data_IF_331311710952
#
_entry.id   IF_331311710952
#
_cell.length_a   1.000
_cell.length_b   1.000
_cell.length_c   1.000
_cell.angle_alpha   90.00
_cell.angle_beta   90.00
_cell.angle_gamma   90.00
#
_symmetry.space_group_name_H-M   'P 1'
#
loop_
_entity.id
_entity.type
_entity.pdbx_description
1 polymer ?
#
# COMPACT_ATOMS: atom_id res chain seq x y z
N UNK A 1 7.83 1.48 -32.02
CA UNK A 1 6.20 1.35 -31.97
C UNK A 1 6.18 1.99 -30.74
N UNK A 2 5.03 2.63 -31.06
CA UNK A 2 4.77 3.71 -29.84
C UNK A 2 4.22 2.81 -28.67
N UNK A 3 4.66 3.35 -27.37
CA UNK A 3 4.19 2.89 -26.20
C UNK A 3 3.26 3.73 -26.12
N UNK A 4 2.21 2.18 -25.75
CA UNK A 4 0.80 2.97 -25.95
C UNK A 4 0.30 2.03 -24.50
N UNK A 5 0.56 2.94 -23.59
CA UNK A 5 0.58 2.87 -21.96
C UNK A 5 -0.95 2.01 -21.98
N UNK A 6 -1.47 1.61 -21.16
CA UNK A 6 -2.66 1.02 -20.79
C UNK A 6 -3.00 1.63 -21.13
N UNK A 7 -4.35 0.62 -22.16
CA UNK A 7 -6.06 1.28 -22.82
C UNK A 7 -6.36 2.00 -21.71
N UNK A 8 -6.43 3.69 -22.04
CA UNK A 8 -6.53 4.31 -20.55
C UNK A 8 -8.20 4.00 -20.54
N UNK A 9 -9.06 3.02 -19.72
CA UNK A 9 -10.08 2.40 -19.73
C UNK A 9 -11.19 3.67 -20.46
N UNK A 10 -12.42 3.75 -20.77
CA UNK A 10 -12.77 4.53 -21.56
C UNK A 10 -13.88 5.85 -20.77
N UNK A 11 -12.91 5.63 -19.77
CA UNK A 11 -14.12 6.69 -18.46
C UNK A 11 -12.70 8.07 -18.46
N UNK A 12 -13.00 8.82 -19.10
CA UNK A 12 -12.42 10.18 -19.01
C UNK A 12 -12.96 10.46 -18.08
N UNK A 13 -12.23 10.58 -16.98
CA UNK A 13 -12.22 10.66 -15.36
C UNK A 13 -12.08 12.51 -15.65
N UNK A 14 -13.22 13.06 -15.28
CA UNK A 14 -13.07 14.49 -15.16
C UNK A 14 -11.86 15.72 -14.65
N UNK A 15 -12.23 16.93 -14.51
CA UNK A 15 -11.04 17.59 -13.45
C UNK A 15 -12.38 17.40 -12.21
N UNK A 16 -12.01 17.16 -11.18
CA UNK A 16 -13.16 16.96 -10.39
C UNK A 16 -12.60 17.90 -8.98
N UNK A 17 -13.18 19.03 -8.64
CA UNK A 17 -13.13 19.79 -7.95
C UNK A 17 -13.61 19.35 -6.70
N UNK A 18 -12.52 19.01 -5.77
CA UNK A 18 -13.34 18.20 -4.07
C UNK A 18 -13.18 19.15 -3.33
N UNK A 19 -13.90 19.53 -2.82
CA UNK A 19 -13.87 20.21 -1.54
C UNK A 19 -13.57 20.04 -0.30
N UNK A 20 -13.14 21.32 0.19
CA UNK A 20 -12.10 21.09 1.32
C UNK A 20 -13.09 20.05 2.66
N UNK A 21 -14.29 20.28 2.64
CA UNK A 21 -15.30 19.80 3.30
C UNK A 21 -14.74 17.63 3.54
N UNK A 22 -14.33 17.41 2.18
CA UNK A 22 -14.06 16.19 1.66
C UNK A 22 -12.64 15.29 3.18
N UNK A 23 -11.63 16.62 3.17
CA UNK A 23 -10.25 16.26 4.35
C UNK A 23 -10.85 16.94 5.55
N UNK A 24 -12.08 17.83 5.99
CA UNK A 24 -11.43 18.29 7.07
C UNK A 24 -13.11 18.28 8.01
N UNK A 25 -14.27 17.92 7.47
CA UNK A 25 -15.31 17.61 7.82
C UNK A 25 -15.45 16.61 8.87
N UNK A 26 -15.86 17.00 10.42
CA UNK A 26 -15.61 15.68 11.29
C UNK A 26 -17.18 14.30 10.71
N UNK A 27 -18.09 14.96 10.01
CA UNK A 27 -19.27 14.61 9.29
C UNK A 27 -18.90 13.95 8.56
N UNK A 28 -17.92 14.18 7.91
CA UNK A 28 -17.68 13.42 6.55
C UNK A 28 -16.95 12.18 7.21
N UNK A 29 -16.16 12.47 7.50
CA UNK A 29 -15.30 11.45 8.41
C UNK A 29 -16.27 9.95 9.05
N UNK A 30 -17.37 10.48 9.86
CA UNK A 30 -18.60 9.77 10.11
C UNK A 30 -19.06 8.93 9.20
N UNK A 31 -19.23 9.65 8.20
CA UNK A 31 -19.77 8.81 6.94
C UNK A 31 -18.89 7.78 6.51
N UNK A 32 -17.70 7.96 5.89
CA UNK A 32 -16.37 7.20 5.84
C UNK A 32 -16.37 6.03 6.82
N UNK A 33 -16.52 6.23 8.36
CA UNK A 33 -16.67 5.27 8.73
C UNK A 33 -17.69 4.23 8.78
N UNK A 34 -19.15 4.98 8.68
CA UNK A 34 -20.08 4.11 8.53
C UNK A 34 -20.35 3.17 7.68
N UNK A 35 -20.16 4.39 6.44
CA UNK A 35 -20.21 3.54 4.92
C UNK A 35 -19.40 3.07 3.94
N UNK A 36 -18.02 3.66 4.65
CA UNK A 36 -16.84 3.08 3.06
C UNK A 36 -16.09 1.94 4.01
N UNK A 37 -15.75 1.81 5.37
CA UNK A 37 -14.50 1.17 5.57
C UNK A 37 -15.55 -0.22 5.91
N UNK A 38 -16.78 -0.38 6.25
CA UNK A 38 -17.13 -1.52 6.14
C UNK A 38 -17.78 -2.46 5.32
N UNK A 39 -17.57 -1.66 3.98
CA UNK A 39 -18.23 -2.21 3.10
C UNK A 39 -16.97 -2.91 2.13
N UNK A 40 -15.48 -2.27 2.19
CA UNK A 40 -14.86 -2.36 1.24
C UNK A 40 -13.70 -3.63 1.63
N UNK A 41 -13.21 -4.06 0.49
CA UNK A 41 -11.59 -5.19 1.04
C UNK A 41 -10.46 -4.09 1.13
N UNK A 42 -10.05 -4.44 2.14
CA UNK A 42 -8.72 -3.84 2.64
C UNK A 42 -7.61 -4.47 3.46
N UNK A 43 -6.46 -4.26 3.23
CA UNK A 43 -5.28 -5.15 3.83
C UNK A 43 -5.32 -5.10 5.26
N UNK A 44 -5.07 -6.14 5.85
CA UNK A 44 -5.12 -6.31 7.59
C UNK A 44 -3.53 -6.79 7.28
N UNK A 45 -3.16 -7.72 7.20
CA UNK A 45 -1.63 -8.26 7.60
C UNK A 45 -1.34 -8.59 6.01
N UNK A 46 0.28 -9.00 5.92
CA UNK A 46 0.58 -10.19 4.86
C UNK A 46 0.78 -11.41 5.61
N UNK A 47 0.70 -12.53 5.12
CA UNK A 47 0.72 -14.06 5.08
C UNK A 47 2.40 -14.28 6.21
N UNK A 48 3.15 -13.62 5.70
CA UNK A 48 4.31 -13.47 6.88
C UNK A 48 4.47 -13.11 8.26
N UNK A 49 3.07 -12.34 8.76
CA UNK A 49 3.03 -11.76 10.12
C UNK A 49 2.05 -12.89 10.71
N UNK A 50 1.63 -14.38 10.09
CA UNK A 50 0.80 -15.03 10.83
C UNK A 50 1.29 -16.14 10.19
N UNK A 51 2.05 -16.73 10.33
CA UNK A 51 2.93 -17.98 9.35
C UNK A 51 2.60 -19.16 9.86
N UNK A 52 2.16 -19.11 11.16
CA UNK A 52 2.02 -20.87 11.65
C UNK A 52 0.41 -20.88 12.19
N UNK A 53 0.06 -22.27 12.55
CA UNK A 53 -1.48 -22.56 13.31
C UNK A 53 -1.51 -21.70 14.96
N UNK A 54 -2.25 -20.89 14.51
CA UNK A 54 -2.66 -19.88 15.87
C UNK A 54 -2.21 -18.49 15.69
N UNK A 55 -0.76 -18.26 15.23
CA UNK A 55 -1.09 -16.76 14.65
C UNK A 55 -1.83 -16.42 14.44
N UNK A 56 -1.84 -14.58 14.90
CA UNK A 56 -3.42 -13.90 14.84
C UNK A 56 -2.39 -12.11 15.00
N UNK A 57 -3.17 -11.52 14.35
CA UNK A 57 -2.71 -10.23 14.25
C UNK A 57 -4.30 -9.19 14.59
N UNK A 58 -4.30 -7.98 15.08
CA UNK A 58 -5.89 -7.38 15.16
C UNK A 58 -5.38 -6.08 14.31
N UNK A 59 -6.68 -5.95 13.24
CA UNK A 59 -6.37 -4.88 12.26
C UNK A 59 -7.81 -3.75 12.83
N UNK A 60 -7.43 -2.52 13.09
CA UNK A 60 -8.46 -1.69 13.69
C UNK A 60 -8.74 -0.55 12.98
N UNK A 61 -10.14 0.17 12.22
CA UNK A 61 -10.28 0.59 11.70
C UNK A 61 -11.77 1.29 11.67
N UNK A 62 -12.17 2.64 11.81
CA UNK A 62 -13.26 3.28 11.93
C UNK A 62 -13.77 2.77 13.36
N UNK A 63 -13.42 2.72 14.33
CA UNK A 63 -13.65 2.18 15.40
C UNK A 63 -13.65 0.89 15.68
N UNK A 64 -14.21 0.09 14.80
CA UNK A 64 -13.61 -2.05 14.56
C UNK A 64 -12.76 -2.46 15.02
N UNK A 65 -12.69 -3.50 15.70
CA UNK A 65 -11.35 -4.54 15.57
C UNK A 65 -11.54 -5.72 15.48
N UNK A 66 -10.52 -6.41 14.03
CA UNK A 66 -10.96 -7.26 13.26
C UNK A 66 -9.61 -8.85 14.20
N UNK A 67 -9.44 -9.42 14.35
CA UNK A 67 -8.89 -10.44 14.49
C UNK A 67 -8.50 -11.23 13.19
N UNK A 68 -7.93 -11.60 12.72
CA UNK A 68 -7.26 -12.22 11.79
C UNK A 68 -6.17 -13.13 11.75
N UNK A 69 -6.07 -14.74 11.86
CA UNK A 69 -5.76 -15.77 12.53
C UNK A 69 -6.14 -16.73 11.64
N UNK A 70 -4.66 -17.55 11.64
CA UNK A 70 -3.94 -18.77 10.91
C UNK A 70 -4.73 -19.59 11.23
N UNK A 71 -5.78 -20.47 10.80
CA UNK A 71 -6.48 -21.40 11.70
C UNK A 71 -6.03 -22.90 11.29
N UNK A 72 -5.60 -23.04 9.90
CA UNK A 72 -4.81 -24.32 9.62
C UNK A 72 -3.73 -24.04 8.80
N UNK A 73 -2.97 -24.75 8.08
CA UNK A 73 -1.66 -24.22 7.37
C UNK A 73 -1.97 -23.59 6.11
N UNK A 74 -3.24 -23.54 5.42
CA UNK A 74 -4.06 -23.04 4.30
C UNK A 74 -5.26 -22.54 4.67
N UNK A 75 -5.20 -22.48 5.96
CA UNK A 75 -6.94 -21.28 6.50
C UNK A 75 -6.28 -20.01 6.86
N UNK A 76 -6.72 -19.43 6.22
CA UNK A 76 -7.26 -18.02 7.72
C UNK A 76 -8.57 -17.33 8.16
N UNK A 77 -9.03 -17.56 9.01
CA UNK A 77 -10.12 -16.92 9.71
C UNK A 77 -10.46 -15.61 9.99
N UNK A 78 -10.90 -14.31 9.57
CA UNK A 78 -11.41 -13.33 10.70
C UNK A 78 -12.70 -13.43 11.29
N UNK A 79 -12.82 -12.60 12.42
CA UNK A 79 -13.80 -12.10 13.25
C UNK A 79 -13.70 -10.78 14.22
N UNK A 80 -14.80 -10.29 14.39
CA UNK A 80 -14.99 -9.24 15.11
C UNK A 80 -13.93 -9.27 16.39
N UNK A 81 -13.03 -8.69 17.00
CA UNK A 81 -12.36 -8.95 18.25
C UNK A 81 -13.76 -8.38 19.20
N UNK A 82 -14.62 -9.09 19.55
CA UNK A 82 -15.56 -8.97 20.50
C UNK A 82 -15.84 -10.38 21.23
N UNK A 83 -16.07 -10.13 22.79
CA UNK A 83 -16.63 -11.21 23.40
C UNK A 83 -18.27 -11.36 23.28
N UNK A 84 -19.32 -12.16 23.11
CA UNK A 84 -20.56 -11.93 23.16
C UNK A 84 -20.97 -12.02 24.35
N UNK A 85 -20.64 -11.94 25.31
CA UNK A 85 -21.29 -11.55 26.56
C UNK A 85 -21.47 -10.48 26.47
N UNK A 86 -20.52 -9.19 26.92
CA UNK A 86 -20.24 -7.96 26.99
C UNK A 86 -19.59 -7.56 26.28
N UNK A 87 -19.62 -7.78 25.26
CA UNK A 87 -18.78 -6.79 24.36
C UNK A 87 -17.11 -6.33 24.26
N UNK A 88 -15.75 -7.22 25.82
CA UNK A 88 -14.88 -6.64 25.79
C UNK A 88 -14.29 -7.57 25.11
N UNK A 89 -13.16 -6.27 24.40
CA UNK A 89 -12.57 -6.83 23.43
C UNK A 89 -11.40 -8.14 23.67
N UNK A 90 -11.18 -8.98 22.73
CA UNK A 90 -10.63 -10.69 23.35
C UNK A 90 -8.75 -10.59 23.25
N UNK A 91 -8.59 -9.80 22.14
CA UNK A 91 -7.16 -9.67 22.37
C UNK A 91 -6.63 -8.54 21.80
N UNK A 92 -5.56 -8.15 21.60
CA UNK A 92 -4.59 -7.01 21.24
C UNK A 92 -3.47 -7.27 20.27
N UNK A 93 -3.36 -6.10 19.15
CA UNK A 93 -1.51 -6.24 18.95
C UNK A 93 -2.09 -7.83 17.90
N UNK A 94 -0.40 -8.36 17.83
CA UNK A 94 -0.08 -10.26 17.39
C UNK A 94 0.16 -10.99 18.52
N UNK A 95 0.21 -12.34 18.45
CA UNK A 95 0.55 -13.23 18.98
C UNK A 95 0.10 -14.45 18.81
N UNK A 96 0.01 -15.40 19.39
CA UNK A 96 -0.46 -16.76 19.25
C UNK A 96 -1.22 -17.39 20.11
N UNK A 97 -2.08 -18.15 19.54
CA UNK A 97 -3.50 -18.45 20.59
C UNK A 97 -4.04 -19.58 20.32
N UNK A 98 -4.29 -20.76 20.77
CA UNK A 98 -4.64 -21.94 20.34
C UNK A 98 -6.07 -21.71 20.96
N UNK A 99 -6.65 -21.00 21.40
CA UNK A 99 -8.06 -20.43 21.74
C UNK A 99 -8.31 -18.79 22.53
N UNK A 100 -9.38 -18.06 21.97
CA UNK A 100 -9.74 -16.70 22.22
C UNK A 100 -10.36 -16.92 23.62
N UNK A 101 -9.99 -16.04 24.38
CA UNK A 101 -10.28 -16.19 25.69
C UNK A 101 -10.77 -14.80 26.36
N UNK A 102 -12.05 -14.48 27.07
CA UNK A 102 -12.50 -13.09 27.31
C UNK A 102 -12.02 -13.21 29.05
N UNK A 103 -11.35 -12.36 29.16
CA UNK A 103 -10.42 -12.38 30.33
C UNK A 103 -11.54 -11.53 31.54
N UNK A 104 -12.78 -10.86 30.73
CA UNK A 104 -13.75 -10.32 31.98
C UNK A 104 -14.51 -11.80 32.70
N UNK A 105 -15.21 -13.03 31.89
CA UNK A 105 -15.76 -13.53 32.70
C UNK A 105 -15.91 -15.01 32.51
N UNK A 106 -14.32 -15.32 31.68
CA UNK A 106 -13.88 -16.98 31.29
C UNK A 106 -14.38 -17.37 29.87
N UNK A 107 -15.05 -16.78 29.45
CA UNK A 107 -15.85 -17.22 27.81
C UNK A 107 -14.68 -17.37 26.76
N UNK A 108 -14.23 -18.75 26.24
CA UNK A 108 -13.74 -18.74 25.24
C UNK A 108 -14.10 -19.25 23.73
N UNK A 109 -13.39 -19.07 22.66
CA UNK A 109 -13.48 -19.27 21.49
C UNK A 109 -12.30 -19.69 20.72
N UNK A 110 -12.80 -21.00 19.57
CA UNK A 110 -12.02 -21.88 18.92
C UNK A 110 -11.04 -20.71 17.49
N UNK A 111 -10.45 -21.19 17.26
CA UNK A 111 -10.12 -20.15 15.63
C UNK A 111 -10.68 -19.85 14.85
N UNK A 112 -11.67 -20.65 14.74
CA UNK A 112 -12.86 -20.82 13.44
C UNK A 112 -13.76 -19.70 14.06
N UNK A 113 -13.77 -19.32 15.12
CA UNK A 113 -14.86 -18.57 16.13
C UNK A 113 -15.63 -19.19 16.87
N UNK A 114 -16.16 -20.63 17.03
CA UNK A 114 -16.78 -21.57 17.41
C UNK A 114 -16.79 -21.02 18.78
N UNK A 115 -17.98 -21.85 19.74
CA UNK A 115 -18.05 -21.34 20.99
C UNK A 115 -17.16 -22.91 21.38
N UNK A 116 -16.21 -22.46 22.65
CA UNK A 116 -15.57 -23.91 22.80
C UNK A 116 -15.92 -23.85 24.78
N UNK A 117 -16.16 -22.28 25.09
CA UNK A 117 -16.62 -22.52 26.88
C UNK A 117 -17.33 -21.48 27.01
N UNK A 118 -18.42 -21.72 27.52
CA UNK A 118 -19.39 -20.48 28.27
C UNK A 118 -18.74 -21.13 30.04
N UNK A 119 -18.74 -20.07 30.94
CA UNK A 119 -18.63 -20.55 32.26
C UNK A 119 -20.20 -20.34 32.57
N UNK A 120 -20.28 -21.30 33.51
CA UNK A 120 -21.60 -21.90 34.45
C UNK A 120 -22.85 -21.99 32.98
N UNK A 121 -22.75 -22.61 32.31
CA UNK A 121 -23.48 -22.79 30.85
C UNK A 121 -24.95 -22.96 31.73
N UNK A 122 -25.23 -24.22 32.33
CA UNK A 122 -26.81 -24.51 32.88
C UNK A 122 -27.27 -23.63 33.73
N UNK A 123 -26.59 -22.23 34.40
CA UNK A 123 -27.08 -21.27 34.55
C UNK A 123 -28.07 -20.40 33.51
N UNK A 124 -27.87 -20.74 32.17
CA UNK A 124 -28.65 -19.87 31.58
C UNK A 124 -29.66 -20.72 30.51
N UNK A 125 -29.88 -21.85 30.96
CA UNK A 125 -30.65 -23.18 30.71
C UNK A 125 -32.16 -21.97 30.16
N UNK A 126 -32.73 -22.10 29.26
CA UNK A 126 -33.99 -21.49 29.01
C UNK A 126 -34.04 -19.88 28.38
N UNK A 127 -32.55 -19.54 28.83
CA UNK A 127 -32.73 -17.69 28.39
C UNK A 127 -32.81 -17.68 26.59
N UNK A 128 -32.88 -16.54 26.40
CA UNK A 128 -33.25 -16.59 24.72
C UNK A 128 -31.82 -16.44 24.19
N UNK A 129 -31.59 -16.30 22.81
CA UNK A 129 -30.13 -16.13 22.05
C UNK A 129 -28.65 -17.16 22.91
N UNK A 130 -28.84 -18.36 23.61
CA UNK A 130 -27.77 -18.95 23.87
C UNK A 130 -27.72 -19.55 23.42
N UNK A 131 -27.84 -20.13 21.73
CA UNK A 131 -27.31 -21.34 20.91
C UNK A 131 -25.87 -20.86 21.04
N UNK A 132 -25.03 -22.12 20.23
CA UNK A 132 -23.74 -21.93 20.01
C UNK A 132 -23.58 -21.22 18.66
N UNK A 133 -24.63 -21.12 18.11
CA UNK A 133 -24.44 -20.34 16.70
C UNK A 133 -24.65 -18.60 17.07
N UNK A 134 -25.72 -17.94 18.23
CA UNK A 134 -25.88 -17.30 18.58
C UNK A 134 -24.43 -16.19 19.64
N UNK A 135 -23.52 -17.36 20.02
CA UNK A 135 -22.16 -17.14 20.69
C UNK A 135 -21.11 -17.16 19.92
N UNK A 136 -21.36 -17.82 18.73
CA UNK A 136 -20.35 -17.41 17.64
C UNK A 136 -19.52 -16.34 17.24
N UNK A 137 -17.90 -15.91 17.43
CA UNK A 137 -17.52 -14.60 16.77
C UNK A 137 -18.48 -14.08 15.98
N UNK A 138 -18.74 -13.22 15.23
CA UNK A 138 -19.47 -12.65 14.21
C UNK A 138 -17.95 -12.59 12.79
N UNK A 139 -17.99 -13.47 11.86
CA UNK A 139 -17.52 -13.53 10.92
C UNK A 139 -16.98 -12.20 9.99
N UNK A 140 -15.65 -11.84 9.95
CA UNK A 140 -15.50 -11.37 8.41
C UNK A 140 -14.91 -11.65 7.53
N UNK A 141 -15.83 -11.63 6.32
CA UNK A 141 -14.81 -12.40 4.79
C UNK A 141 -13.36 -11.82 4.57
N UNK A 142 -12.50 -12.89 4.39
CA UNK A 142 -11.39 -12.79 4.63
C UNK A 142 -10.72 -13.40 2.97
N UNK A 143 -10.07 -13.11 1.81
CA UNK A 143 -9.39 -13.52 1.20
C UNK A 143 -7.63 -12.98 1.09
N UNK A 144 -7.04 -13.37 0.24
CA UNK A 144 -5.51 -13.22 0.02
C UNK A 144 -5.25 -12.73 -1.66
N UNK A 145 -4.10 -12.18 -1.91
CA UNK A 145 -3.64 -11.02 -3.11
C UNK A 145 -2.34 -11.16 -2.64
N UNK A 146 -1.44 -11.09 -3.66
CA UNK A 146 -0.04 -10.71 -3.70
C UNK A 146 0.73 -11.05 -2.17
N UNK A 147 0.34 -11.71 -1.47
CA UNK A 147 0.92 -12.10 -0.10
C UNK A 147 0.13 -11.22 0.97
N UNK A 148 -0.32 -10.54 0.55
CA UNK A 148 -1.08 -9.75 1.54
C UNK A 148 -2.73 -10.56 1.81
N UNK A 149 -3.12 -10.60 3.32
CA UNK A 149 -4.87 -10.55 3.98
C UNK A 149 -5.63 -9.60 3.68
N UNK A 150 -6.94 -9.61 2.64
CA UNK A 150 -7.42 -8.90 2.97
C UNK A 150 -8.73 -8.82 3.69
N UNK A 151 -9.64 -7.66 4.26
CA UNK A 151 -10.89 -8.42 5.05
C UNK A 151 -12.16 -7.39 4.32
N UNK A 152 -13.15 -7.96 4.87
CA UNK A 152 -14.08 -7.40 3.96
C UNK A 152 -15.62 -7.17 5.12
N UNK A 153 -15.96 -6.58 6.51
CA UNK A 153 -16.93 -6.69 7.28
C UNK A 153 -18.13 -6.63 6.55
N UNK A 154 -18.58 -6.75 5.26
CA UNK A 154 -20.07 -6.49 5.10
C UNK A 154 -20.15 -8.25 4.28
N UNK A 155 -20.61 -8.86 4.77
CA UNK A 155 -20.90 -10.58 4.07
C UNK A 155 -21.38 -10.64 3.08
N UNK A 156 -22.02 -9.57 2.37
CA UNK A 156 -22.71 -9.43 0.86
C UNK A 156 -21.66 -8.93 -0.07
N UNK A 157 -20.59 -8.87 0.50
CA UNK A 157 -19.25 -8.42 -0.78
C UNK A 157 -19.22 -8.83 -1.75
N UNK A 158 -18.51 -8.63 -2.77
CA UNK A 158 -17.94 -9.38 -4.22
C UNK A 158 -16.91 -9.84 -3.93
N UNK A 159 -16.69 -10.75 -4.34
CA UNK A 159 -15.32 -11.78 -4.50
C UNK A 159 -14.00 -10.71 -4.42
N UNK A 160 -13.08 -10.69 -2.98
CA UNK A 160 -12.04 -9.95 -3.76
C UNK A 160 -11.22 -10.13 -5.13
N UNK A 161 -11.10 -11.07 -5.97
CA UNK A 161 -10.68 -11.18 -7.19
C UNK A 161 -11.29 -10.23 -7.92
N UNK A 162 -12.88 -10.30 -7.97
CA UNK A 162 -13.41 -8.79 -8.68
C UNK A 162 -13.34 -7.46 -8.08
N UNK A 163 -13.40 -7.27 -7.10
CA UNK A 163 -12.99 -6.04 -6.02
C UNK A 163 -11.76 -5.44 -7.28
N UNK A 164 -10.35 -6.61 -6.71
CA UNK A 164 -9.52 -6.25 -7.13
C UNK A 164 -9.10 -5.99 -9.13
N UNK A 165 -10.27 -6.17 -10.01
CA UNK A 165 -9.82 -6.54 -11.20
C UNK A 165 -9.31 -4.70 -11.74
N UNK A 166 -8.42 -4.28 -12.34
CA UNK A 166 -7.61 -5.67 -12.99
C UNK A 166 -6.30 -5.64 -12.70
N UNK A 167 -6.16 -4.76 -11.38
CA UNK A 167 -5.02 -5.24 -11.11
C UNK A 167 -3.79 -6.16 -10.62
N UNK A 168 -4.68 -7.41 -10.15
CA UNK A 168 -3.90 -8.68 -10.46
C UNK A 168 -3.22 -9.42 -11.53
N UNK A 169 -4.52 -9.03 -12.76
CA UNK A 169 -4.06 -9.26 -14.64
C UNK A 169 -2.68 -8.53 -14.94
N UNK A 170 -2.66 -7.22 -14.17
CA UNK A 170 -1.71 -6.49 -14.66
C UNK A 170 -0.52 -6.30 -13.96
N UNK A 171 -0.38 -7.03 -12.46
CA UNK A 171 1.02 -6.91 -11.80
C UNK A 171 1.29 -8.16 -11.07
N UNK A 172 0.39 -9.43 -11.21
CA UNK A 172 0.74 -10.78 -10.96
C UNK A 172 2.37 -10.96 -11.26
N UNK A 173 2.69 -10.43 -12.38
CA UNK A 173 4.06 -10.67 -12.80
C UNK A 173 4.93 -10.28 -12.01
N UNK A 174 4.49 -9.67 -10.80
CA UNK A 174 6.10 -9.00 -9.99
C UNK A 174 6.17 -10.24 -8.79
N UNK A 175 5.06 -11.37 -8.75
CA UNK A 175 4.78 -12.63 -7.57
C UNK A 175 5.34 -11.55 -5.84
N UNK A 176 4.74 -10.70 -6.11
CA UNK A 176 4.68 -10.06 -4.45
C UNK A 176 4.40 -11.09 -3.21
N UNK A 177 3.99 -12.24 -3.39
CA UNK A 177 3.61 -12.76 -2.54
C UNK A 177 5.10 -14.19 -1.99
N UNK A 178 6.71 -13.95 -3.29
CA UNK A 178 6.98 -14.42 -2.65
C UNK A 178 8.59 -13.19 -2.10
N UNK A 179 8.06 -11.83 -2.28
CA UNK A 179 8.70 -10.81 -1.41
C UNK A 179 8.55 -10.98 0.30
N UNK A 180 9.30 -10.57 0.89
CA UNK A 180 9.36 -10.03 2.48
C UNK A 180 9.68 -9.06 2.79
N UNK A 181 9.09 -8.71 4.29
CA UNK A 181 9.73 -7.49 4.55
C UNK A 181 11.46 -7.01 4.82
N UNK A 182 11.42 -6.02 3.81
CA UNK A 182 12.90 -5.57 4.04
C UNK A 182 12.69 -4.82 5.37
N UNK A 183 11.16 -3.95 5.24
CA UNK A 183 11.19 -3.39 6.78
C UNK A 183 9.62 -3.09 6.74
N UNK A 184 9.48 -2.67 7.98
CA UNK A 184 7.71 -2.16 8.23
C UNK A 184 7.89 -0.98 9.11
N UNK A 185 7.33 -0.39 8.47
CA UNK A 185 7.48 1.27 9.64
C UNK A 185 5.54 1.95 9.52
N UNK A 186 4.99 2.18 10.35
CA UNK A 186 4.12 2.72 11.05
C UNK A 186 4.12 4.31 11.66
N UNK A 187 3.65 4.87 11.05
CA UNK A 187 3.41 6.28 11.57
C UNK A 187 2.11 6.93 11.56
N UNK A 188 2.01 7.71 12.54
CA UNK A 188 0.64 8.73 12.94
C UNK A 188 1.38 10.49 12.30
N UNK A 189 0.14 10.45 10.84
CA UNK A 189 0.74 12.17 10.21
C UNK A 189 -0.31 12.78 10.46
N UNK A 190 0.13 14.08 11.15
CA UNK A 190 -0.65 15.12 11.55
C UNK A 190 -1.79 15.45 9.99
N UNK A 191 -2.28 14.52 9.66
CA UNK A 191 -3.40 15.46 8.01
C UNK A 191 -4.54 13.70 7.79
N UNK A 192 -4.92 14.48 7.08
CA UNK A 192 -6.74 13.28 6.82
C UNK A 192 -5.89 12.40 5.98
N UNK A 193 -6.38 10.92 6.30
CA UNK A 193 -5.83 9.70 5.35
C UNK A 193 -5.77 10.19 3.55
N UNK A 194 -6.98 10.78 3.12
CA UNK A 194 -6.85 10.87 2.24
C UNK A 194 -5.78 12.01 1.73
N UNK A 195 -5.33 12.85 2.21
CA UNK A 195 -4.20 13.96 2.25
C UNK A 195 -2.74 12.83 1.76
N UNK A 196 -2.85 12.04 2.72
CA UNK A 196 -1.22 11.18 3.20
C UNK A 196 -1.59 9.79 1.75
N UNK A 197 -2.44 9.86 1.16
CA UNK A 197 -3.00 8.50 0.23
C UNK A 197 -2.36 9.43 -0.92
N UNK A 198 -3.14 10.59 -1.82
CA UNK A 198 -3.12 11.00 -2.36
C UNK A 198 -1.77 11.93 -2.97
N UNK A 199 -0.82 11.80 -2.23
CA UNK A 199 0.70 12.73 -2.31
C UNK A 199 0.92 11.31 -3.19
N UNK A 200 0.76 10.00 -2.68
CA UNK A 200 1.58 9.00 -3.60
C UNK A 200 0.76 8.20 -4.64
N UNK A 201 -0.51 8.98 -5.26
CA UNK A 201 -1.21 8.61 -6.12
C UNK A 201 -1.23 9.08 -7.48
N UNK A 202 0.01 10.07 -7.53
CA UNK A 202 0.13 10.92 -9.17
C UNK A 202 2.19 10.89 -8.39
N UNK A 203 2.54 11.97 -10.21
CA UNK A 203 3.74 12.14 -9.81
C UNK A 203 3.35 13.47 -10.03
N UNK A 204 2.96 14.24 -10.04
CA UNK A 204 2.76 15.66 -10.69
C UNK A 204 3.78 16.27 -9.94
N UNK A 205 3.57 15.91 -8.48
CA UNK A 205 4.44 16.66 -7.50
C UNK A 205 5.93 16.44 -7.73
N UNK A 206 6.22 15.67 -8.37
CA UNK A 206 7.68 15.00 -8.09
C UNK A 206 8.79 15.98 -8.69
N UNK A 207 8.43 16.72 -9.70
CA UNK A 207 8.91 18.12 -10.37
C UNK A 207 9.25 19.22 -9.43
N UNK A 208 8.52 19.27 -7.87
CA UNK A 208 8.70 20.24 -6.94
C UNK A 208 9.04 19.86 -5.86
N UNK A 209 8.72 19.39 -5.44
CA UNK A 209 9.01 18.14 -4.28
C UNK A 209 10.42 17.77 -4.25
N UNK A 210 10.77 16.62 -5.07
CA UNK A 210 11.84 16.13 -5.14
C UNK A 210 12.88 15.95 -6.34
N UNK A 211 13.26 17.63 -6.27
CA UNK A 211 13.77 18.23 -7.58
C UNK A 211 15.30 17.22 -8.07
N UNK A 212 15.91 16.73 -6.54
CA UNK A 212 16.78 15.59 -6.74
C UNK A 212 16.68 14.47 -8.08
N UNK A 213 15.45 14.22 -7.57
CA UNK A 213 14.81 12.70 -9.22
C UNK A 213 14.81 13.48 -10.22
N UNK A 214 15.02 14.92 -11.10
CA UNK A 214 14.80 15.46 -12.25
C UNK A 214 16.07 15.26 -12.89
N UNK A 215 17.43 15.31 -12.34
CA UNK A 215 18.66 15.00 -12.82
C UNK A 215 18.87 13.12 -13.43
N UNK A 216 17.67 12.22 -12.99
CA UNK A 216 18.31 11.04 -13.02
C UNK A 216 16.94 10.18 -13.57
N UNK A 217 15.82 11.01 -13.61
CA UNK A 217 14.03 10.26 -13.49
C UNK A 217 13.68 9.91 -14.80
N UNK A 218 14.82 10.78 -15.82
CA UNK A 218 13.94 10.34 -17.30
C UNK A 218 12.63 11.09 -17.21
N UNK A 219 11.91 10.77 -18.19
CA UNK A 219 10.90 11.40 -18.51
C UNK A 219 9.82 11.65 -17.15
N UNK A 220 10.01 12.58 -16.27
CA UNK A 220 9.41 12.91 -15.12
C UNK A 220 7.87 13.82 -15.37
N UNK A 221 7.34 13.67 -16.87
CA UNK A 221 5.75 14.02 -17.35
C UNK A 221 5.08 12.49 -16.90
N UNK A 222 4.18 12.43 -16.18
CA UNK A 222 3.96 11.19 -15.91
C UNK A 222 2.07 11.66 -16.62
N UNK A 223 1.57 10.46 -16.25
CA UNK A 223 -0.17 9.88 -16.61
C UNK A 223 -0.98 9.36 -16.10
N UNK A 224 -1.94 9.84 -15.60
CA UNK A 224 -2.47 9.35 -14.60
C UNK A 224 -3.94 8.15 -15.33
N UNK A 225 -4.16 6.79 -14.88
CA UNK A 225 -5.42 6.64 -15.32
C UNK A 225 -6.27 6.13 -14.63
N UNK A 226 -7.26 5.73 -14.88
CA UNK A 226 -8.43 5.34 -13.88
C UNK A 226 -8.65 3.78 -14.80
N UNK A 227 -8.87 2.90 -13.62
CA UNK A 227 -9.17 1.32 -13.72
C UNK A 227 -10.34 0.99 -12.73
N UNK A 228 -11.36 1.64 -13.44
CA UNK A 228 -13.00 1.03 -12.39
C UNK A 228 -12.60 1.90 -11.47
N UNK A 229 -12.75 1.31 -10.33
CA UNK A 229 -12.19 2.40 -8.68
C UNK A 229 -11.34 2.65 -8.58
N UNK A 230 -9.64 2.01 -9.44
CA UNK A 230 -8.38 1.72 -9.07
C UNK A 230 -7.85 2.90 -9.64
N UNK A 231 -6.68 3.24 -9.70
CA UNK A 231 -5.86 3.91 -10.46
C UNK A 231 -4.87 3.37 -10.32
N UNK A 232 -3.83 4.22 -11.54
CA UNK A 232 -2.50 4.05 -12.05
C UNK A 232 -1.71 5.48 -12.34
N UNK A 233 -0.34 5.61 -12.06
CA UNK A 233 0.21 6.16 -13.20
C UNK A 233 1.57 5.58 -13.40
N UNK A 234 2.25 6.50 -14.35
CA UNK A 234 3.40 5.78 -15.43
C UNK A 234 3.44 6.80 -16.18
N UNK A 235 4.69 7.15 -17.09
CA UNK A 235 5.32 7.92 -17.52
C UNK A 235 4.83 7.99 -19.20
N UNK A 236 4.68 9.22 -19.69
CA UNK A 236 3.68 9.60 -20.68
C UNK A 236 3.78 9.16 -21.80
N UNK A 237 5.33 9.65 -21.69
CA UNK A 237 6.24 9.28 -23.55
C UNK A 237 7.39 8.36 -22.98
N UNK A 238 7.86 7.35 -23.52
CA UNK A 238 9.55 6.76 -23.75
C UNK A 238 10.64 7.63 -24.06
N UNK A 239 10.23 9.42 -24.24
CA UNK A 239 11.14 9.78 -25.21
C UNK A 239 12.80 10.09 -24.13
N UNK A 240 12.55 9.72 -22.76
CA UNK A 240 13.32 9.62 -21.87
C UNK A 240 13.41 8.33 -20.95
N UNK A 241 14.32 7.62 -20.61
CA UNK A 241 14.23 6.41 -20.19
C UNK A 241 15.08 7.08 -18.73
N UNK A 242 14.71 6.21 -17.70
CA UNK A 242 15.12 6.41 -15.97
C UNK A 242 16.58 6.55 -16.26
N UNK A 243 17.75 6.86 -16.00
CA UNK A 243 19.47 7.23 -15.87
C UNK A 243 19.45 8.72 -16.93
N UNK A 244 18.20 9.33 -16.86
CA UNK A 244 18.27 10.28 -18.07
C UNK A 244 17.63 11.50 -17.08
N UNK A 245 18.13 13.11 -17.55
CA UNK A 245 17.27 14.00 -16.97
C UNK A 245 16.04 14.37 -17.71
N UNK A 246 15.56 14.38 -16.92
CA UNK A 246 14.04 15.12 -17.36
C UNK A 246 13.70 16.62 -17.89
N UNK A 247 12.89 16.23 -19.56
CA UNK A 247 12.98 17.19 -20.20
C UNK A 247 12.77 19.07 -19.91
N UNK A 248 12.34 18.34 -18.48
CA UNK A 248 12.05 19.72 -17.32
C UNK A 248 13.16 20.87 -17.42
N UNK A 249 13.93 20.09 -17.11
CA UNK A 249 15.85 20.43 -16.75
C UNK A 249 16.50 21.52 -17.75
N UNK A 250 15.78 20.92 -18.95
CA UNK A 250 16.43 21.56 -19.98
C UNK A 250 18.22 20.78 -20.44
N UNK A 251 18.54 20.04 -19.59
CA UNK A 251 19.48 18.95 -20.02
C UNK A 251 19.98 18.71 -21.28
N UNK A 252 20.51 18.16 -22.09
CA UNK A 252 20.82 17.41 -22.79
C UNK A 252 20.71 16.11 -22.61
N UNK A 253 20.68 14.97 -23.46
CA UNK A 253 21.17 13.10 -23.09
C UNK A 253 22.50 13.19 -22.84
N UNK A 254 22.57 12.59 -21.73
CA UNK A 254 24.26 12.23 -20.85
C UNK A 254 24.92 11.44 -22.35
N UNK A 255 25.90 11.75 -22.39
CA UNK A 255 27.31 10.94 -23.39
C UNK A 255 26.91 9.43 -23.12
N UNK A 256 27.04 8.98 -22.02
CA UNK A 256 27.21 7.76 -21.77
C UNK A 256 26.12 8.08 -20.80
N UNK A 257 24.93 7.11 -21.41
CA UNK A 257 23.75 6.83 -20.67
C UNK A 257 23.76 5.87 -19.79
N UNK A 258 24.94 4.67 -19.89
CA UNK A 258 25.39 3.63 -18.64
C UNK A 258 25.44 3.99 -17.53
N UNK A 259 26.42 5.47 -17.33
CA UNK A 259 26.71 6.53 -16.02
C UNK A 259 25.43 6.84 -15.39
N UNK A 260 24.37 7.55 -16.35
CA UNK A 260 22.69 8.20 -16.34
C UNK A 260 22.24 7.08 -15.08
N UNK A 261 22.09 5.63 -15.97
CA UNK A 261 21.63 4.67 -15.09
C UNK A 261 22.02 3.86 -13.70
N UNK A 262 23.85 3.44 -13.56
CA UNK A 262 24.06 3.82 -12.20
C UNK A 262 23.34 5.32 -11.30
N UNK A 263 23.89 6.39 -11.62
CA UNK A 263 23.59 7.16 -10.93
C UNK A 263 21.95 7.12 -10.08
N UNK A 264 21.03 6.77 -11.64
CA UNK A 264 19.64 6.46 -11.04
C UNK A 264 19.25 5.64 -10.11
N UNK A 265 19.91 4.25 -9.83
CA UNK A 265 19.99 3.38 -8.79
C UNK A 265 20.53 3.96 -7.24
N UNK A 266 21.54 4.44 -7.77
CA UNK A 266 22.35 5.07 -6.70
C UNK A 266 21.15 6.29 -5.82
N UNK A 267 21.09 6.96 -6.66
CA UNK A 267 19.98 8.02 -6.12
C UNK A 267 18.61 7.48 -5.39
N UNK A 268 17.93 6.64 -5.87
CA UNK A 268 16.67 5.85 -5.71
C UNK A 268 17.19 4.87 -3.97
N UNK A 269 18.18 4.35 -4.35
CA UNK A 269 18.77 3.38 -3.25
C UNK A 269 19.14 4.66 -1.53
N UNK A 270 19.74 5.89 -1.93
CA UNK A 270 20.02 6.35 -1.08
C UNK A 270 18.89 7.57 -0.69
N UNK A 271 18.14 8.11 -1.13
CA UNK A 271 17.00 8.65 -1.02
C UNK A 271 15.83 8.45 -0.58
N UNK A 272 14.95 7.15 -1.61
CA UNK A 272 13.91 6.27 -0.94
C UNK A 272 13.93 5.46 0.05
N UNK A 273 15.18 4.67 -0.10
CA UNK A 273 15.34 3.68 0.90
C UNK A 273 14.57 2.58 0.94
N UNK A 274 13.69 2.48 -0.45
CA UNK A 274 12.83 1.37 -0.21
C UNK A 274 12.08 0.37 -1.31
N UNK A 275 12.74 0.80 -2.31
CA UNK A 275 12.01 -0.05 -3.99
C UNK A 275 13.65 -0.85 -4.42
N UNK A 276 14.67 -0.34 -4.76
CA UNK A 276 15.70 -0.80 -5.09
C UNK A 276 16.73 -1.00 -3.68
N UNK A 277 17.27 -2.17 -3.98
CA UNK A 277 18.38 -2.76 -3.24
C UNK A 277 19.69 -2.34 -3.09
N UNK A 278 20.56 -2.51 -2.29
CA UNK A 278 21.96 -2.94 -2.65
C UNK A 278 22.15 -3.52 -3.63
N UNK A 279 21.97 -4.61 -3.43
CA UNK A 279 22.07 -5.71 -4.88
C UNK A 279 21.78 -5.42 -6.52
N UNK A 280 20.49 -4.40 -6.16
CA UNK A 280 20.26 -3.61 -7.66
C UNK A 280 21.35 -2.64 -7.83
N UNK A 281 21.58 -1.82 -6.84
CA UNK A 281 23.08 -0.70 -7.38
C UNK A 281 24.55 -1.48 -7.95
N UNK A 282 24.34 -2.64 -6.55
CA UNK A 282 26.07 -2.92 -7.39
C UNK A 282 25.95 -3.74 -8.26
N UNK A 283 24.73 -4.71 -9.19
CA UNK A 283 24.59 -5.00 -10.56
C UNK A 283 24.76 -3.80 -11.61
N UNK A 284 24.04 -2.90 -11.00
CA UNK A 284 23.72 -1.59 -12.08
C UNK A 284 25.56 -1.17 -12.06
N UNK A 285 26.65 -0.95 -11.55
CA UNK A 285 28.15 -0.77 -11.81
C UNK A 285 28.64 -1.46 -12.67
N UNK A 286 28.13 -3.01 -12.52
CA UNK A 286 28.50 -4.12 -13.83
C UNK A 286 29.04 -3.38 -15.23
N UNK A 287 27.40 -2.20 -15.60
CA UNK A 287 27.30 -1.79 -16.91
C UNK A 287 28.99 -1.25 -17.14
N UNK A 288 29.48 -0.11 -16.42
CA UNK A 288 30.36 0.44 -16.95
C UNK A 288 31.96 -0.34 -17.00
N UNK A 289 31.52 -1.49 -16.93
CA UNK A 289 32.87 -2.42 -16.87
C UNK A 289 32.59 -3.11 -18.20
N UNK A 290 31.46 -4.02 -18.21
CA UNK A 290 31.12 -5.10 -19.08
C UNK A 290 30.37 -4.38 -20.62
N UNK A 291 29.59 -3.40 -20.40
CA UNK A 291 28.97 -3.01 -21.56
C UNK A 291 29.52 -1.68 -22.22
N UNK A 292 29.63 -1.80 -23.64
CA UNK A 292 30.10 -0.82 -24.70
C UNK A 292 29.49 0.46 -24.34
N UNK A 293 30.25 1.52 -24.04
CA UNK A 293 29.30 3.25 -23.73
C UNK A 293 28.61 3.59 -25.30
N UNK A 294 28.38 2.93 -26.42
CA UNK A 294 27.45 2.89 -27.63
C UNK A 294 26.14 2.52 -27.44
N UNK A 295 25.71 1.90 -26.34
CA UNK A 295 24.39 1.14 -26.16
C UNK A 295 23.25 2.33 -26.04
N UNK A 296 22.18 2.04 -26.77
CA UNK A 296 21.13 3.48 -26.91
C UNK A 296 20.66 2.94 -24.98
N UNK A 297 19.85 3.80 -24.62
CA UNK A 297 18.93 3.96 -23.38
C UNK A 297 18.24 2.34 -22.99
N UNK A 298 17.99 1.99 -24.10
CA UNK A 298 16.59 0.78 -23.90
C UNK A 298 17.73 -0.32 -23.65
N UNK A 299 19.05 -0.84 -24.44
CA UNK A 299 20.02 -1.59 -24.55
C UNK A 299 20.68 -1.45 -23.20
N UNK A 300 20.75 -0.59 -22.72
CA UNK A 300 21.79 -0.07 -21.35
C UNK A 300 20.64 -0.90 -20.10
N UNK A 301 19.23 -0.41 -20.33
CA UNK A 301 18.22 -0.71 -18.96
C UNK A 301 18.08 -2.23 -19.17
N UNK A 302 17.73 -3.06 -20.51
CA UNK A 302 17.84 -4.30 -20.22
C UNK A 302 19.10 -5.07 -19.94
N UNK A 303 20.55 -4.54 -20.77
CA UNK A 303 21.31 -5.36 -19.33
C UNK A 303 21.68 -4.84 -18.33
N UNK A 304 21.36 -3.39 -17.45
CA UNK A 304 21.16 -3.42 -15.78
C UNK A 304 20.08 -4.94 -15.42
N UNK A 305 18.83 -4.81 -15.64
CA UNK A 305 18.10 -5.68 -15.36
C UNK A 305 18.79 -7.06 -15.93
N UNK A 306 19.41 -7.68 -16.58
CA UNK A 306 20.53 -8.48 -16.97
C UNK A 306 21.34 -8.77 -15.52
N UNK A 307 21.86 -8.12 -15.33
CA UNK A 307 22.52 -8.02 -14.53
C UNK A 307 22.34 -8.13 -12.85
N UNK A 308 21.08 -7.36 -13.12
CA UNK A 308 20.16 -7.55 -11.44
C UNK A 308 19.65 -8.75 -10.92
N UNK A 309 19.08 -9.29 -12.41
CA UNK A 309 18.73 -11.02 -12.15
C UNK A 309 19.70 -11.86 -11.91
N UNK A 310 20.71 -11.71 -12.71
CA UNK A 310 21.75 -12.62 -12.32
C UNK A 310 22.40 -12.39 -10.71
N UNK A 311 22.73 -11.63 -10.69
CA UNK A 311 22.95 -11.21 -8.93
C UNK A 311 21.69 -11.95 -8.49
N UNK A 312 20.49 -11.69 -8.04
CA UNK A 312 19.26 -11.97 -7.20
C UNK A 312 19.20 -13.51 -7.80
N UNK A 313 20.00 -13.98 -8.66
CA UNK A 313 19.73 -16.04 -8.73
C UNK A 313 21.06 -16.65 -8.05
N UNK A 314 21.93 -15.68 -8.33
CA UNK A 314 23.32 -16.00 -7.47
C UNK A 314 23.61 -16.02 -6.34
N UNK A 315 22.76 -15.22 -5.32
CA UNK A 315 22.20 -14.79 -3.97
C UNK A 315 20.67 -15.93 -3.70
N UNK A 316 20.48 -16.74 -4.61
CA UNK A 316 19.33 -17.51 -3.93
C UNK A 316 18.09 -16.88 -3.62
N UNK A 317 17.81 -15.09 -4.28
CA UNK A 317 16.75 -14.96 -4.29
C UNK A 317 15.81 -15.22 -5.20
N UNK A 318 16.29 -15.54 -6.21
CA UNK A 318 14.84 -15.54 -7.55
C UNK A 318 14.84 -14.23 -8.29
N UNK A 319 14.42 -14.27 -9.53
CA UNK A 319 13.51 -13.19 -10.13
C UNK A 319 12.40 -13.61 -10.75
N UNK A 320 11.50 -12.52 -11.05
CA UNK A 320 10.45 -13.32 -11.40
C UNK A 320 10.25 -13.22 -13.26
N UNK A 321 9.74 -13.94 -13.73
CA UNK A 321 9.35 -14.08 -15.48
C UNK A 321 8.67 -13.07 -15.79
N UNK A 322 9.43 -12.18 -15.81
CA UNK A 322 8.65 -10.74 -16.78
C UNK A 322 9.01 -9.73 -17.53
N UNK A 323 8.40 -9.28 -18.77
CA UNK A 323 8.92 -8.83 -19.93
C UNK A 323 8.67 -6.91 -19.95
N UNK A 324 9.45 -6.59 -20.74
CA UNK A 324 9.79 -5.20 -20.66
C UNK A 324 8.16 -4.65 -20.87
N UNK A 325 7.33 -5.91 -21.97
CA UNK A 325 6.08 -5.22 -22.01
C UNK A 325 4.91 -5.19 -20.81
N UNK A 326 5.33 -6.25 -20.10
CA UNK A 326 4.42 -5.97 -18.29
C UNK A 326 4.76 -4.84 -17.47
N UNK A 327 6.23 -4.75 -17.87
CA UNK A 327 6.83 -3.66 -16.88
C UNK A 327 6.54 -2.44 -17.67
N UNK A 328 6.40 -2.30 -18.22
CA UNK A 328 5.82 -0.85 -19.39
C UNK A 328 4.11 -0.85 -19.07
N UNK A 329 3.48 -1.88 -18.97
CA UNK A 329 1.95 -1.75 -18.56
C UNK A 329 1.63 -1.60 -17.37
N UNK A 330 2.34 -1.95 -16.49
CA UNK A 330 2.53 -2.01 -15.15
C UNK A 330 2.40 -0.55 -14.24
N UNK A 331 3.61 0.21 -15.23
CA UNK A 331 3.78 1.45 -15.12
C UNK A 331 4.24 1.92 -13.43
N UNK A 332 4.01 2.58 -13.04
CA UNK A 332 5.35 3.37 -11.73
C UNK A 332 4.22 3.56 -10.67
N UNK A 333 3.29 3.47 -10.31
CA UNK A 333 2.46 3.55 -8.99
C UNK A 333 1.23 2.83 -9.51
N UNK A 334 0.63 2.35 -8.60
CA UNK A 334 -0.85 1.59 -8.13
C UNK A 334 -1.44 2.24 -7.02
N UNK A 335 -2.81 2.99 -7.55
CA UNK A 335 -3.94 2.99 -6.21
C UNK A 335 -4.49 2.13 -6.22
N UNK A 336 -4.84 1.46 -4.99
CA UNK A 336 -5.97 0.05 -5.29
C UNK A 336 -6.70 -0.09 -4.25
N UNK A 337 -8.00 0.88 -5.11
CA UNK A 337 -8.70 1.45 -3.61
C UNK A 337 -9.26 0.43 -2.04
N UNK A 338 -9.89 0.82 -1.27
CA UNK A 338 -9.69 2.70 -0.99
C UNK A 338 -8.22 3.05 -0.37
N UNK A 339 -7.63 2.36 -0.02
CA UNK A 339 -6.17 3.04 0.44
C UNK A 339 -4.86 2.39 0.63
N UNK A 340 -4.67 1.54 -0.40
CA UNK A 340 -3.55 0.61 -0.40
C UNK A 340 -2.88 1.24 -2.12
N UNK A 341 -1.49 1.71 -1.94
CA UNK A 341 -0.47 2.30 -2.97
C UNK A 341 0.40 1.43 -3.09
N UNK A 342 1.07 1.37 -4.15
CA UNK A 342 2.39 0.70 -4.06
C UNK A 342 2.99 0.85 -5.65
N UNK A 343 4.53 0.79 -5.60
CA UNK A 343 5.15 0.75 -6.21
C UNK A 343 5.78 -0.24 -6.71
N UNK A 344 6.07 -1.28 -7.96
CA UNK A 344 6.23 -2.39 -7.98
C UNK A 344 8.07 -2.05 -8.76
N UNK A 345 8.51 -3.06 -8.72
CA UNK A 345 9.61 -3.28 -8.83
C UNK A 345 10.38 -5.04 -8.73
N UNK A 346 10.85 -5.92 -10.00
CA UNK A 346 10.99 -7.36 -10.00
C UNK A 346 11.69 -7.48 -9.00
N UNK A 347 12.50 -6.96 -8.34
CA UNK A 347 13.14 -7.28 -6.47
C UNK A 347 12.78 -6.53 -5.35
N UNK A 348 11.62 -5.88 -5.85
CA UNK A 348 11.33 -5.22 -4.18
C UNK A 348 10.23 -4.73 -4.83
N UNK A 349 9.60 -3.97 -3.84
CA UNK A 349 8.27 -2.97 -4.15
C UNK A 349 8.01 -1.97 -2.27
N UNK A 350 7.67 -1.28 -2.88
CA UNK A 350 7.25 -0.29 -1.82
C UNK A 350 5.56 -0.10 -1.91
N UNK A 351 5.03 -0.53 -0.57
CA UNK A 351 3.53 -0.68 -0.22
C UNK A 351 3.31 0.39 0.94
N UNK A 352 2.24 1.10 0.46
CA UNK A 352 1.31 2.06 1.40
C UNK A 352 0.15 1.93 1.75
N UNK A 353 -0.20 2.31 3.26
CA UNK A 353 -1.96 1.92 3.50
C UNK A 353 -2.34 3.48 4.09
N UNK A 354 -2.65 4.14 4.15
CA UNK A 354 -3.74 5.19 4.98
C UNK A 354 -4.65 5.14 5.47
N UNK A 355 -5.21 5.06 6.86
CA UNK A 355 -6.48 4.68 7.06
C UNK A 355 -6.65 6.03 8.41
N UNK A 356 -7.72 6.04 9.00
CA UNK A 356 -8.61 7.17 9.84
C UNK A 356 -7.79 6.73 11.21
N UNK A 357 -7.43 7.87 12.04
CA UNK A 357 -7.25 7.66 13.12
C UNK A 357 -8.02 8.15 14.07
N UNK A 358 -8.92 7.00 14.33
CA UNK A 358 -10.39 6.74 15.13
C UNK A 358 -10.95 8.01 14.49
N UNK A 359 -11.67 8.90 14.90
CA UNK A 359 -12.87 10.57 14.43
C UNK A 359 -11.73 11.50 14.48
N UNK A 360 -11.01 11.63 14.67
CA UNK A 360 -9.96 12.64 14.40
C UNK A 360 -9.17 12.99 13.29
N UNK A 361 -10.28 13.89 11.66
CA UNK A 361 -9.86 14.21 10.65
C UNK A 361 -8.33 14.78 10.42
N UNK A 362 -8.04 15.33 11.12
CA UNK A 362 -7.20 15.91 11.19
C UNK A 362 -5.69 15.01 11.54
N UNK A 363 -5.82 13.56 11.58
CA UNK A 363 -4.94 12.43 12.11
C UNK A 363 -5.22 11.25 11.09
N UNK A 364 -3.82 10.92 10.59
CA UNK A 364 -3.77 9.17 10.17
C UNK A 364 -3.15 8.46 10.11
N UNK A 365 -3.03 7.73 10.54
CA UNK A 365 -2.52 6.17 10.51
C UNK A 365 -2.01 5.96 9.08
N UNK A 366 -0.55 5.89 8.62
CA UNK A 366 0.49 5.75 7.65
C UNK A 366 1.41 4.46 7.97
N UNK A 367 0.78 3.18 7.21
CA UNK A 367 1.44 1.93 7.26
C UNK A 367 2.59 2.23 5.91
N UNK A 368 4.20 2.01 5.94
CA UNK A 368 4.75 1.64 5.03
C UNK A 368 5.41 0.26 5.27
N UNK A 369 5.53 -0.49 3.58
CA UNK A 369 6.23 -1.62 3.28
C UNK A 369 7.43 -1.73 2.66
N UNK A 370 7.98 -1.51 2.97
CA UNK A 370 8.93 -2.19 2.21
C UNK A 370 9.33 -3.54 1.95
N UNK A 371 9.32 -4.18 0.76
CA UNK A 371 9.48 -5.51 0.08
C UNK A 371 10.89 -5.79 -0.88
N UNK A 372 11.09 -7.13 -0.31
CA UNK A 372 12.17 -7.72 -0.97
C UNK A 372 12.24 -8.99 -1.62
N UNK A 373 12.93 -9.47 -2.36
CA UNK A 373 13.38 -10.82 -2.42
C UNK A 373 14.57 -11.42 -1.60
N UNK A 374 14.20 -12.26 -1.12
CA UNK A 374 15.66 -12.98 0.11
C UNK A 374 15.73 -14.25 -0.78
N UNK A 375 16.98 -14.58 -0.75
CA UNK A 375 16.92 -16.50 -0.65
C UNK A 375 16.34 -16.87 0.62
N UNK A 376 15.42 -17.92 0.72
CA UNK A 376 15.03 -18.71 1.96
C UNK A 376 16.11 -18.77 3.17
N UNK A 377 15.41 -17.88 4.08
CA UNK A 377 16.06 -17.86 5.61
C UNK A 377 16.93 -16.96 5.82
N UNK A 378 16.86 -15.94 4.42
CA UNK A 378 18.19 -14.52 4.55
C UNK A 378 17.30 -13.64 4.57
N UNK A 379 15.80 -14.00 5.06
CA UNK A 379 15.16 -12.29 4.78
C UNK A 379 15.27 -12.13 6.16
N UNK A 380 15.53 -10.74 7.01
CA UNK A 380 15.49 -10.09 8.31
C UNK A 380 14.40 -10.56 9.05
N UNK A 381 14.79 -10.36 10.42
CA UNK A 381 13.90 -10.80 11.37
C UNK A 381 12.39 -9.44 11.56
N UNK A 382 11.00 -10.09 11.29
CA UNK A 382 10.14 -9.57 11.24
C UNK A 382 9.96 -8.42 12.44
N UNK A 383 10.58 -6.99 12.31
CA UNK A 383 10.27 -5.96 12.96
C UNK A 383 9.32 -5.06 12.37
N UNK A 384 8.59 -4.06 13.61
CA UNK A 384 7.28 -3.71 13.28
C UNK A 384 7.92 -2.28 14.13
N UNK A 385 8.27 -1.13 13.25
CA UNK A 385 8.31 0.04 14.08
C UNK A 385 7.35 1.25 13.91
N UNK A 386 7.00 1.67 14.94
CA UNK A 386 5.84 2.54 15.40
C UNK A 386 6.43 4.09 16.15
N UNK A 387 5.65 5.01 14.85
CA UNK A 387 5.96 6.22 15.51
C UNK A 387 4.62 6.73 15.50
N UNK A 388 4.48 6.69 16.53
CA UNK A 388 2.89 7.57 17.04
C UNK A 388 3.03 8.45 17.88
N UNK A 389 4.05 8.68 18.78
CA UNK A 389 3.71 9.65 19.56
C UNK A 389 4.10 11.11 18.90
N UNK A 390 3.84 12.53 19.31
CA UNK A 390 3.81 13.67 18.63
C UNK A 390 5.13 13.68 18.14
N UNK A 391 5.12 14.30 16.59
CA UNK A 391 6.30 14.31 15.54
C UNK A 391 7.34 13.42 15.93
N UNK A 392 6.86 12.13 16.69
CA UNK A 392 7.77 10.72 16.50
C UNK A 392 8.74 10.92 15.21
N UNK A 393 7.63 10.93 13.99
CA UNK A 393 7.94 10.83 12.40
C UNK A 393 9.62 11.77 12.59
N UNK A 394 9.47 13.13 12.70
CA UNK A 394 10.60 13.77 12.38
C UNK A 394 12.05 13.24 13.22
N UNK A 395 11.82 12.58 14.18
CA UNK A 395 12.85 12.18 14.38
C UNK A 395 13.96 10.93 13.75
N UNK A 396 15.11 11.56 13.27
CA UNK A 396 16.15 10.93 12.24
C UNK A 396 15.21 10.30 11.00
N UNK A 397 14.40 11.42 10.56
CA UNK A 397 13.29 10.80 9.95
C UNK A 397 14.24 10.55 8.16
N UNK A 398 15.12 11.36 7.94
CA UNK A 398 16.02 10.75 6.73
C UNK A 398 16.94 9.27 7.04
N UNK A 399 17.44 9.26 8.03
CA UNK A 399 17.51 8.04 8.25
C UNK A 399 16.15 6.85 8.36
N UNK A 400 15.63 6.69 8.91
CA UNK A 400 14.56 6.35 9.21
C UNK A 400 13.60 6.04 7.80
N UNK A 401 13.79 6.88 7.32
CA UNK A 401 12.39 7.38 5.51
C UNK A 401 13.00 7.49 4.28
N UNK A 402 14.08 7.66 4.84
CA UNK A 402 15.12 8.52 3.60
C UNK A 402 14.28 10.09 2.75
N UNK A 403 14.79 10.74 2.13
CA UNK A 403 14.99 11.89 1.93
C UNK A 403 13.70 12.09 1.17
N UNK A 404 13.26 11.44 0.33
CA UNK A 404 12.18 11.26 -0.75
C UNK A 404 10.34 11.91 -0.01
N UNK A 405 10.35 10.43 1.04
CA UNK A 405 9.53 10.24 2.33
C UNK A 405 9.60 11.48 3.00
N UNK A 406 10.28 11.74 3.35
CA UNK A 406 10.76 12.89 4.42
C UNK A 406 10.00 14.30 3.92
N UNK A 407 10.17 14.48 2.51
CA UNK A 407 9.93 15.67 1.62
C UNK A 407 8.32 15.48 1.78
N UNK A 408 7.89 14.05 1.45
CA UNK A 408 6.52 14.38 1.38
C UNK A 408 5.75 14.48 2.29
N UNK A 409 5.63 13.90 3.76
CA UNK A 409 5.40 13.74 5.00
C UNK A 409 5.28 15.21 5.60
N UNK A 410 6.86 16.42 5.26
CA UNK A 410 6.52 17.52 5.55
C UNK A 410 5.24 17.77 4.59
N UNK A 411 5.33 18.19 3.23
CA UNK A 411 4.01 18.68 2.47
C UNK A 411 3.25 18.16 2.62
N UNK A 412 2.36 17.21 3.26
CA UNK A 412 1.01 16.47 3.89
C UNK A 412 0.75 16.97 4.72
N UNK A 413 1.69 17.43 5.90
CA UNK A 413 1.25 18.23 6.72
C UNK A 413 1.02 19.84 6.65
N UNK A 414 1.57 20.36 5.89
CA UNK A 414 1.24 21.72 5.34
C UNK A 414 0.57 21.83 4.81
N UNK A 415 -0.05 21.26 3.53
CA UNK A 415 -1.25 20.51 3.14
C UNK A 415 -2.51 20.63 3.66
N UNK A 416 -2.48 19.71 4.63
CA UNK A 416 -3.45 19.86 6.10
C UNK A 416 -3.62 21.24 6.42
N UNK A 417 -2.92 21.57 7.07
CA UNK A 417 -2.76 23.15 7.55
C UNK A 417 -3.82 24.56 6.66
N UNK A 418 -2.76 24.22 5.38
CA UNK A 418 -3.34 25.21 4.00
C UNK A 418 -4.87 24.87 4.00
N UNK A 419 -5.35 23.80 4.10
CA UNK A 419 -6.93 23.33 3.58
C UNK A 419 -7.64 23.63 4.78
N UNK A 420 -7.10 24.72 6.08
CA UNK A 420 -8.09 25.26 7.28
C UNK A 420 -8.10 26.30 6.48
N UNK A 421 -7.62 27.28 5.63
CA UNK A 421 -7.55 28.67 5.66
C UNK A 421 -8.70 29.08 5.02
N UNK A 422 -9.53 29.87 4.99
CA UNK A 422 -10.79 30.30 4.80
C UNK A 422 -10.42 30.91 3.14
N UNK A 423 -9.66 30.79 2.86
CA UNK A 423 -8.68 31.58 1.61
C UNK A 423 -8.83 29.88 0.36
N UNK A 424 -8.96 28.83 0.83
CA UNK A 424 -8.92 27.53 -0.07
C UNK A 424 -10.22 26.87 0.03
N UNK A 425 -10.72 26.97 -0.63
CA UNK A 425 -12.16 26.41 -1.24
C UNK A 425 -12.38 24.81 -1.12
N UNK A 426 -11.63 24.19 -2.03
CA UNK A 426 -11.32 22.59 -2.10
C UNK A 426 -10.40 21.95 -3.29
N UNK A 427 -9.35 21.46 -3.70
CA UNK A 427 -8.76 21.02 -4.53
C UNK A 427 -8.95 20.90 -6.02
N UNK A 428 -8.33 20.95 -7.03
CA UNK A 428 -8.25 20.96 -8.08
C UNK A 428 -7.29 19.91 -8.86
N UNK A 429 -7.74 19.03 -9.54
CA UNK A 429 -6.80 18.26 -10.21
C UNK A 429 -6.11 18.11 -11.17
N UNK A 430 -4.76 17.44 -11.72
CA UNK A 430 -4.54 18.16 -13.48
C UNK A 430 -5.25 17.00 -14.01
N UNK A 431 -5.64 17.13 -15.07
CA UNK A 431 -6.98 16.24 -15.41
C UNK A 431 -5.69 15.03 -16.52
N UNK A 432 -5.02 15.14 -16.62
CA UNK A 432 -3.68 13.93 -17.21
C UNK A 432 -2.58 13.34 -16.41
N UNK A 433 -2.36 14.07 -15.37
CA UNK A 433 -1.67 13.77 -14.11
C UNK A 433 -1.81 13.15 -12.90
N UNK A 434 -3.19 13.57 -12.43
CA UNK A 434 -3.60 13.21 -11.29
C UNK A 434 -5.57 12.59 -11.53
N UNK A 435 -5.15 12.19 -12.46
CA UNK A 435 -6.61 11.13 -12.60
C UNK A 435 -7.10 10.27 -11.54
N UNK A 436 -6.37 9.82 -11.60
CA UNK A 436 -6.20 8.57 -10.17
C UNK A 436 -6.54 9.19 -8.77
N UNK A 437 -6.63 10.19 -8.59
CA UNK A 437 -7.08 11.34 -7.90
C UNK A 437 -8.25 12.05 -7.85
N UNK A 438 -8.76 12.18 -8.71
CA UNK A 438 -10.06 12.73 -9.08
C UNK A 438 -11.14 10.98 -9.17
N UNK A 439 -10.76 10.07 -9.92
CA UNK A 439 -10.88 8.57 -10.14
C UNK A 439 -11.27 8.05 -8.59
N UNK A 440 -10.33 7.91 -7.40
CA UNK A 440 -10.53 7.91 -5.99
C UNK A 440 -11.76 8.76 -5.47
N UNK A 441 -11.71 10.21 -5.55
CA UNK A 441 -12.67 10.48 -5.01
C UNK A 441 -14.01 10.33 -5.38
N UNK A 442 -14.36 9.80 -6.50
CA UNK A 442 -15.40 9.42 -7.66
C UNK A 442 -15.91 8.25 -6.82
N UNK A 443 -14.69 7.40 -6.49
CA UNK A 443 -15.40 6.04 -5.93
C UNK A 443 -15.79 6.26 -5.00
N UNK A 444 -15.24 6.90 -3.95
CA UNK A 444 -15.51 7.21 -2.50
C UNK A 444 -17.00 7.54 -2.39
N UNK A 445 -17.16 8.32 -2.90
CA UNK A 445 -18.89 9.61 -3.16
C UNK A 445 -19.57 7.98 -3.12
N UNK A 446 -19.37 6.99 -4.56
CA UNK A 446 -20.20 6.25 -4.61
C UNK A 446 -20.41 5.66 -3.49
N UNK A 447 -19.64 4.96 -2.52
CA UNK A 447 -19.81 3.94 -1.66
C UNK A 447 -20.30 4.75 -0.24
N UNK A 448 -19.69 6.42 -0.16
CA UNK A 448 -20.50 7.09 0.99
C UNK A 448 -22.17 7.42 0.62
N UNK A 449 -22.31 7.60 -0.51
CA UNK A 449 -23.64 7.52 -1.25
C UNK A 449 -24.78 6.79 -1.31
N UNK A 450 -24.58 5.15 -1.33
CA UNK A 450 -25.11 4.66 -1.05
C UNK A 450 -25.85 4.17 -0.16
N UNK A 451 -27.51 4.57 0.61
CA UNK A 451 -28.14 3.94 1.25
C UNK A 451 -28.21 2.60 1.70
N UNK A 452 -28.39 2.38 3.11
CA UNK A 452 -28.66 1.31 3.58
C UNK A 452 -29.45 0.01 3.00
#
# INVERSE_FOLDING_TARGET
MGNRGPNPGEHTVRVDFVPKDSYLSKSFLERENARLWPRVWQVACRLEEIPNTGDYVTFDVAGESIIVVRTAADEIKAHFNVCQHRGRRLTNGCGKAAKFHCAYHGWQWNLDGSVARVLDRDDWAGCPEMTDGDLRLTPVLVDTWGGFVFINMDPGAEPLAKFLDPVPEITNCFEFEKMRYRWYKSIRLPCNWKVALEAFNEGYHVAATHPQLLDVAGDDVTRSFAYGRHGMFGYSTATRMIGAPSPRTGKPMPEDVRQGLVNFFRVMEETLKAINTARDCEAAKRLMHEMSPSGNQFEVLAKAMEFQREAAVAEGAGWPEISFEQLGRAGADWHVFPNLVFLPYPDGALFYRARPDGDNPDSCIYDIWSLQRFAPGAEPPLTREFYYGVDDWKQNALENFGLILWQDFQNMTNVQQGMKSRGFKGSRTNPLQETSVSNFHRALREFIAQEE
#
